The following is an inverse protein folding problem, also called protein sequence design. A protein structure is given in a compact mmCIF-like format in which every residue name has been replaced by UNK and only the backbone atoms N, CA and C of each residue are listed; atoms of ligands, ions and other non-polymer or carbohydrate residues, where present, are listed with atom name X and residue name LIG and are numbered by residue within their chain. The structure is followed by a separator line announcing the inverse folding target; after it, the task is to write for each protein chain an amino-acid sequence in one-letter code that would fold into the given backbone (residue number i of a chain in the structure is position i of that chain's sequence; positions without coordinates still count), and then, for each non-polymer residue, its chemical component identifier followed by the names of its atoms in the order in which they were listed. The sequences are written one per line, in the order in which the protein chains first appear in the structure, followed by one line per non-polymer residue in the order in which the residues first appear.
data_IF_534989420268
#
_entry.id   IF_534989420268
#
_cell.length_a   1.000
_cell.length_b   1.000
_cell.length_c   1.000
_cell.angle_alpha   90.00
_cell.angle_beta   90.00
_cell.angle_gamma   90.00
#
_symmetry.space_group_name_H-M   'P 1'
#
loop_
_entity.id
_entity.type
_entity.pdbx_description
1 polymer ?
#
# COMPACT_ATOMS: atom_id res chain seq x y z
N UNK A 1 33.91 9.50 2.87
CA UNK A 1 33.25 9.33 4.31
C UNK A 1 32.16 8.80 4.22
N UNK A 2 31.68 7.57 4.32
CA UNK A 2 30.52 6.99 4.42
C UNK A 2 29.60 7.48 5.54
N UNK A 3 28.39 8.43 5.13
CA UNK A 3 27.80 9.25 6.22
C UNK A 3 26.51 8.21 6.20
N UNK A 4 26.45 6.72 5.64
CA UNK A 4 25.04 6.13 5.35
C UNK A 4 24.68 6.13 7.45
N UNK A 5 26.11 5.73 8.13
CA UNK A 5 25.85 5.43 9.68
C UNK A 5 25.10 6.56 10.70
N UNK A 6 25.76 7.79 10.27
CA UNK A 6 25.41 8.65 11.03
C UNK A 6 24.18 9.25 10.27
N UNK A 7 23.42 9.39 8.94
CA UNK A 7 22.64 9.36 9.10
C UNK A 7 21.27 8.47 8.89
N UNK A 8 21.89 6.88 9.63
CA UNK A 8 20.86 6.23 10.24
C UNK A 8 20.67 6.37 11.89
N UNK A 9 21.87 7.41 12.58
CA UNK A 9 21.69 8.18 13.76
C UNK A 9 20.75 8.79 13.74
N UNK A 10 20.98 9.60 13.10
CA UNK A 10 19.63 10.47 13.00
C UNK A 10 18.45 10.26 12.64
N UNK A 11 17.95 9.62 11.59
CA UNK A 11 16.76 8.54 11.81
C UNK A 11 16.27 8.45 12.46
N UNK A 12 16.87 7.39 13.44
CA UNK A 12 16.96 6.41 14.39
C UNK A 12 16.34 7.27 15.98
N UNK A 13 17.38 8.32 15.76
CA UNK A 13 16.83 9.73 16.87
C UNK A 13 15.08 10.53 15.99
N UNK A 14 15.50 10.88 15.03
CA UNK A 14 14.07 11.21 14.47
C UNK A 14 12.91 10.66 14.79
N UNK A 15 12.76 9.03 14.66
CA UNK A 15 11.52 8.13 14.67
C UNK A 15 11.24 8.24 16.29
N UNK A 16 12.46 7.92 17.16
CA UNK A 16 12.27 7.72 18.65
C UNK A 16 11.81 9.06 19.55
N UNK A 17 11.72 10.25 18.71
CA UNK A 17 11.55 11.54 19.19
C UNK A 17 10.64 12.29 18.29
N UNK A 18 9.26 11.82 18.00
CA UNK A 18 8.53 12.11 16.83
C UNK A 18 7.69 13.07 17.07
N UNK A 19 7.23 12.52 18.27
CA UNK A 19 6.44 13.37 19.43
C UNK A 19 6.71 14.64 19.94
N UNK A 20 7.75 14.96 19.93
CA UNK A 20 8.67 15.82 20.78
C UNK A 20 8.81 17.09 19.61
N UNK A 21 9.13 18.46 20.12
CA UNK A 21 10.14 19.62 19.10
C UNK A 21 10.77 19.03 18.77
N UNK A 22 11.62 18.59 17.42
CA UNK A 22 12.62 17.86 17.03
C UNK A 22 12.94 19.34 16.61
N UNK A 23 14.09 19.99 16.84
CA UNK A 23 15.08 20.80 16.16
C UNK A 23 16.18 20.00 15.32
N UNK A 24 16.09 20.88 14.04
CA UNK A 24 17.60 20.41 13.35
C UNK A 24 18.86 20.58 13.68
N UNK A 25 19.51 21.56 14.37
CA UNK A 25 20.23 21.34 15.50
C UNK A 25 20.98 20.42 16.12
N UNK A 26 19.56 19.56 17.02
CA UNK A 26 20.00 18.37 17.96
C UNK A 26 20.19 17.17 16.56
N UNK A 27 19.32 17.34 15.84
CA UNK A 27 19.43 15.79 14.84
C UNK A 27 21.00 16.29 14.01
N UNK A 28 21.20 17.06 13.48
CA UNK A 28 22.66 17.70 12.99
C UNK A 28 23.40 17.21 13.51
N UNK A 29 23.64 17.48 15.13
CA UNK A 29 24.68 17.29 16.93
C UNK A 29 24.60 15.35 16.53
N UNK A 30 23.93 15.12 16.56
CA UNK A 30 23.73 13.61 16.34
C UNK A 30 24.42 12.76 15.23
N UNK A 31 24.45 13.58 14.21
CA UNK A 31 25.21 13.13 12.64
C UNK A 31 26.54 13.63 13.38
N UNK A 32 26.66 14.22 14.09
CA UNK A 32 27.92 14.55 13.63
C UNK A 32 28.61 15.65 12.96
N UNK A 33 27.19 16.16 12.25
CA UNK A 33 27.50 17.66 10.88
C UNK A 33 27.21 18.79 11.83
N UNK A 34 27.28 19.71 10.81
CA UNK A 34 27.03 20.73 10.28
C UNK A 34 25.52 20.60 9.95
N UNK A 35 24.23 21.85 10.48
CA UNK A 35 23.18 22.05 10.24
C UNK A 35 23.24 21.82 8.71
N UNK A 36 23.85 23.12 7.73
CA UNK A 36 23.70 22.80 6.46
C UNK A 36 24.73 21.69 5.40
N UNK A 37 25.48 20.89 6.12
CA UNK A 37 26.10 20.03 5.62
C UNK A 37 24.88 18.40 5.74
N UNK A 38 24.40 18.74 6.57
CA UNK A 38 23.22 17.17 7.44
C UNK A 38 22.36 17.30 6.25
N UNK A 39 22.19 18.86 6.29
CA UNK A 39 20.45 18.79 4.93
C UNK A 39 20.92 18.51 3.89
N UNK A 40 22.23 18.80 3.43
CA UNK A 40 22.84 18.02 1.59
C UNK A 40 22.64 16.83 1.77
N UNK A 41 23.51 16.25 2.88
CA UNK A 41 23.66 14.93 2.99
C UNK A 41 22.34 13.95 3.09
N UNK A 42 21.74 14.11 3.95
CA UNK A 42 20.13 13.47 4.57
C UNK A 42 19.88 13.43 3.17
N UNK A 43 18.95 14.91 2.16
CA UNK A 43 18.50 14.99 1.16
C UNK A 43 19.04 13.73 0.32
N UNK A 44 20.45 13.86 -0.13
CA UNK A 44 21.55 12.81 -0.71
C UNK A 44 20.62 11.64 -0.29
N UNK A 45 20.94 11.06 0.72
CA UNK A 45 20.78 9.71 1.32
C UNK A 45 19.49 9.13 1.47
N UNK A 46 18.41 9.92 1.83
CA UNK A 46 17.20 9.31 1.99
C UNK A 46 16.47 9.97 1.27
N UNK A 47 16.78 10.72 -0.24
CA UNK A 47 15.65 11.25 -1.10
C UNK A 47 15.24 12.16 -1.19
N UNK A 48 14.60 13.16 0.27
CA UNK A 48 13.77 13.98 0.44
C UNK A 48 14.50 15.03 1.79
N UNK A 49 13.86 15.50 2.11
CA UNK A 49 14.27 17.33 3.32
C UNK A 49 14.23 16.20 4.11
N UNK A 50 15.12 16.87 5.04
CA UNK A 50 14.61 16.40 6.84
C UNK A 50 13.12 17.00 7.51
N UNK A 51 13.38 17.90 7.19
CA UNK A 51 11.55 18.72 7.59
C UNK A 51 10.47 17.98 6.68
N UNK A 52 10.57 17.17 5.45
CA UNK A 52 9.30 16.71 4.98
C UNK A 52 9.07 14.97 5.30
N UNK A 53 10.51 14.48 5.72
CA UNK A 53 10.64 13.07 6.05
C UNK A 53 9.75 13.33 7.80
N UNK A 54 10.49 14.30 8.21
CA UNK A 54 9.64 14.36 9.93
C UNK A 54 8.13 14.33 9.41
N UNK A 55 7.79 15.59 8.78
CA UNK A 55 6.16 15.50 8.63
C UNK A 55 6.19 14.70 7.76
N UNK A 56 6.02 13.58 7.08
CA UNK A 56 5.30 12.43 6.50
C UNK A 56 5.27 11.69 7.25
N UNK A 57 6.36 11.44 8.40
CA UNK A 57 6.14 10.44 9.60
C UNK A 57 5.35 10.37 10.49
N UNK A 58 4.97 12.17 10.91
CA UNK A 58 4.22 12.32 11.67
C UNK A 58 2.66 12.38 11.22
N UNK A 59 2.75 12.84 9.72
CA UNK A 59 1.19 12.50 9.33
C UNK A 59 0.59 11.10 8.96
N UNK A 60 1.85 9.98 8.94
CA UNK A 60 1.90 8.76 9.04
C UNK A 60 1.00 7.97 10.19
N UNK A 61 1.41 8.02 11.94
CA UNK A 61 1.21 8.09 12.66
C UNK A 61 0.11 8.05 12.90
N UNK A 62 0.05 9.64 12.58
CA UNK A 62 -1.99 10.75 12.64
C UNK A 62 -2.58 9.71 12.00
N UNK A 63 -2.39 9.21 10.81
CA UNK A 63 -3.27 8.27 10.61
C UNK A 63 -3.44 6.93 10.60
N UNK A 64 -2.74 6.41 11.08
CA UNK A 64 -2.66 5.11 12.42
C UNK A 64 -3.40 4.90 13.19
N UNK A 65 -3.33 6.57 14.83
CA UNK A 65 -3.85 6.66 15.80
C UNK A 65 -5.53 7.27 15.03
N UNK A 66 -5.54 7.67 14.15
CA UNK A 66 -7.02 7.91 13.69
C UNK A 66 -7.65 6.83 13.39
N UNK A 67 -7.24 6.12 12.80
CA UNK A 67 -7.72 4.75 12.59
C UNK A 67 -8.09 3.67 14.00
N UNK A 68 -6.85 3.59 14.56
CA UNK A 68 -6.63 2.55 15.76
C UNK A 68 -7.18 2.65 17.08
N UNK A 69 -7.20 4.33 17.13
CA UNK A 69 -7.53 4.88 18.65
C UNK A 69 -9.17 5.10 18.43
N UNK A 70 -9.80 5.36 19.90
CA UNK A 70 -10.78 6.42 20.15
C UNK A 70 -10.24 8.10 20.80
N UNK A 71 -8.84 8.35 20.30
CA UNK A 71 -8.44 9.85 20.65
C UNK A 71 -9.26 10.55 19.98
N UNK A 72 -9.85 11.71 20.48
CA UNK A 72 -9.90 12.74 19.81
C UNK A 72 -9.13 13.72 18.84
N UNK A 73 -9.34 14.69 17.36
CA UNK A 73 -8.06 15.04 16.49
C UNK A 73 -7.70 15.80 17.31
N UNK A 74 -8.08 16.66 18.19
CA UNK A 74 -7.02 17.45 18.79
C UNK A 74 -6.40 16.76 19.56
N UNK A 75 -6.24 15.92 20.58
CA UNK A 75 -5.10 14.49 20.91
C UNK A 75 -4.44 14.27 20.12
N UNK A 76 -4.83 13.65 18.91
CA UNK A 76 -3.99 13.29 17.75
C UNK A 76 -3.03 14.16 17.50
N UNK A 77 -3.78 15.70 17.33
CA UNK A 77 -2.66 16.30 16.49
C UNK A 77 -1.61 17.01 17.65
N UNK A 78 -1.70 16.69 18.65
CA UNK A 78 -0.85 16.60 19.97
C UNK A 78 0.28 15.81 19.82
N UNK A 79 -0.44 14.65 19.98
CA UNK A 79 0.65 13.80 20.11
C UNK A 79 1.74 13.47 18.83
N UNK A 80 0.85 14.01 17.31
CA UNK A 80 1.71 13.99 16.47
C UNK A 80 2.87 14.56 16.44
N UNK A 81 2.71 16.03 17.34
CA UNK A 81 3.91 16.67 17.21
C UNK A 81 3.46 18.62 16.61
N UNK A 82 2.08 18.27 16.78
CA UNK A 82 1.45 19.83 15.83
C UNK A 82 1.08 20.38 17.30
N UNK A 83 1.09 22.01 16.96
CA UNK A 83 0.45 22.73 17.91
C UNK A 83 -0.88 22.94 18.00
N UNK A 84 -1.17 22.63 17.01
CA UNK A 84 -3.09 23.02 17.09
C UNK A 84 -3.55 22.12 15.79
N UNK A 85 -5.02 22.05 15.94
CA UNK A 85 -5.65 20.87 14.94
C UNK A 85 -5.75 21.70 13.54
N UNK A 86 -5.75 23.20 12.95
CA UNK A 86 -6.10 23.67 11.90
C UNK A 86 -4.33 23.10 11.24
N UNK A 87 -3.46 23.60 11.73
CA UNK A 87 -2.37 23.32 11.16
C UNK A 87 -2.01 21.68 11.19
N UNK A 88 -2.56 20.41 11.86
CA UNK A 88 -2.65 19.48 11.56
C UNK A 88 -3.30 19.02 10.23
N UNK A 89 -4.69 19.72 10.47
CA UNK A 89 -5.78 18.95 9.37
C UNK A 89 -5.92 19.72 7.66
N UNK A 90 -4.85 20.73 7.82
CA UNK A 90 -4.50 21.28 6.29
C UNK A 90 -3.21 20.02 6.07
N UNK A 91 -2.02 20.00 6.17
CA UNK A 91 -0.92 19.25 6.13
C UNK A 91 -2.18 17.81 5.83
N UNK A 92 -2.57 17.41 6.74
CA UNK A 92 -2.92 16.12 6.41
C UNK A 92 -4.67 15.81 5.30
N UNK A 93 -4.54 16.92 5.03
CA UNK A 93 -5.45 17.20 3.94
C UNK A 93 -4.39 16.99 2.71
N UNK A 94 -3.78 17.68 2.55
CA UNK A 94 -2.34 17.92 1.79
C UNK A 94 -1.74 16.53 1.20
N UNK A 95 -1.24 15.65 1.92
CA UNK A 95 -1.09 14.28 2.04
C UNK A 95 -2.14 13.53 1.72
N UNK A 96 -3.23 13.39 2.40
CA UNK A 96 -4.15 12.46 1.87
C UNK A 96 -5.27 12.47 1.35
N UNK A 97 -5.42 14.39 0.47
CA UNK A 97 -6.73 14.47 -0.03
C UNK A 97 -7.93 14.25 0.63
N UNK A 98 -7.84 14.23 2.13
CA UNK A 98 -9.14 14.13 2.87
C UNK A 98 -8.86 15.02 4.15
N UNK A 99 -9.78 15.67 4.81
CA UNK A 99 -9.71 16.23 6.59
C UNK A 99 -9.46 15.23 7.38
N UNK A 100 -9.01 15.37 7.92
CA UNK A 100 -8.51 14.09 9.60
C UNK A 100 -9.81 13.47 9.36
N UNK A 101 -10.91 14.11 10.14
CA UNK A 101 -12.43 13.85 11.15
C UNK A 101 -12.73 12.96 9.42
N UNK A 102 -12.93 13.12 8.05
CA UNK A 102 -13.23 12.56 6.79
C UNK A 102 -12.39 11.09 6.96
N UNK A 103 -11.02 11.40 6.64
CA UNK A 103 -10.43 10.20 6.93
C UNK A 103 -10.73 9.22 7.84
N UNK A 104 -10.60 9.86 9.15
CA UNK A 104 -11.47 8.63 10.32
C UNK A 104 -12.76 8.10 10.05
N UNK A 105 -13.71 8.96 9.93
CA UNK A 105 -15.12 8.61 9.57
C UNK A 105 -15.12 7.58 8.20
N UNK A 106 -14.57 7.56 6.80
CA UNK A 106 -14.39 6.98 6.28
C UNK A 106 -13.75 5.19 6.18
N UNK A 107 -12.58 5.88 7.16
CA UNK A 107 -11.27 4.51 7.22
C UNK A 107 -11.99 3.61 8.70
N UNK A 108 -12.05 4.39 9.83
CA UNK A 108 -12.08 3.88 10.70
C UNK A 108 -13.53 2.82 10.66
N UNK A 109 -14.90 3.44 10.23
CA UNK A 109 -15.51 2.36 9.62
C UNK A 109 -15.30 1.80 8.85
N UNK A 110 -14.68 2.01 7.96
CA UNK A 110 -14.37 0.91 7.26
C UNK A 110 -13.49 -0.59 7.87
N UNK A 111 -11.87 -0.11 9.12
CA UNK A 111 -11.46 -0.60 9.63
C UNK A 111 -12.15 -1.54 10.16
N UNK A 112 -12.88 -0.65 11.31
CA UNK A 112 -13.56 -1.07 12.44
C UNK A 112 -15.18 -2.13 12.24
N UNK A 113 -15.56 -1.81 11.22
CA UNK A 113 -16.65 -2.57 10.57
C UNK A 113 -16.00 -3.58 9.67
N UNK A 114 -14.45 -3.59 9.17
CA UNK A 114 -13.69 -4.92 8.83
C UNK A 114 -12.90 -5.31 9.64
N UNK A 115 -13.10 -4.85 10.89
CA UNK A 115 -12.58 -6.27 12.20
C UNK A 115 -13.80 -6.80 12.93
N UNK A 116 -14.73 -5.76 12.55
CA UNK A 116 -16.05 -6.48 13.20
C UNK A 116 -16.68 -7.80 12.36
N UNK A 117 -16.21 -7.17 10.85
CA UNK A 117 -16.91 -7.60 9.33
C UNK A 117 -16.20 -8.69 8.68
N UNK A 118 -15.57 -9.80 9.66
CA UNK A 118 -15.26 -10.85 9.42
C UNK A 118 -16.62 -11.07 9.22
N UNK A 119 -17.40 -10.92 7.71
CA UNK A 119 -18.73 -11.73 7.23
C UNK A 119 -18.24 -12.82 7.83
N UNK A 120 -19.07 -13.76 7.81
CA UNK A 120 -18.88 -15.41 8.55
C UNK A 120 -18.57 -16.38 7.33
N UNK A 121 -19.26 -15.53 5.58
CA UNK A 121 -19.17 -16.12 5.12
C UNK A 121 -17.45 -16.61 4.40
N UNK A 122 -16.77 -15.97 4.75
CA UNK A 122 -14.94 -15.92 3.58
C UNK A 122 -14.24 -15.99 4.85
N UNK A 123 -14.03 -16.84 5.65
CA UNK A 123 -13.16 -17.28 6.28
C UNK A 123 -11.71 -16.75 6.16
N UNK A 124 -10.89 -16.00 7.15
CA UNK A 124 -9.47 -15.02 6.88
C UNK A 124 -9.34 -14.15 5.70
N UNK A 125 -10.38 -13.91 4.85
CA UNK A 125 -10.46 -12.54 4.16
C UNK A 125 -11.12 -12.20 4.47
N UNK A 126 -10.26 -10.31 3.82
CA UNK A 126 -10.52 -9.08 4.02
C UNK A 126 -11.55 -8.36 2.83
N UNK A 127 -12.99 -8.02 2.97
CA UNK A 127 -13.49 -7.23 2.02
C UNK A 127 -13.46 -6.19 2.08
N UNK A 128 -12.54 -5.36 0.73
CA UNK A 128 -12.48 -4.06 0.76
C UNK A 128 -12.69 -3.25 -0.54
N UNK A 129 -12.93 -2.54 -0.72
CA UNK A 129 -13.27 -1.49 -1.89
C UNK A 129 -14.06 -0.12 -1.73
N UNK A 130 -14.66 0.70 -2.89
CA UNK A 130 -14.62 1.65 -2.85
C UNK A 130 -15.83 1.65 -2.66
N UNK A 131 -16.99 1.28 -2.85
CA UNK A 131 -18.00 1.28 -2.91
C UNK A 131 -18.93 0.02 -3.04
N UNK A 132 -19.09 -1.14 -1.54
CA UNK A 132 -18.63 -2.62 -1.54
C UNK A 132 -20.41 -2.75 -1.53
N UNK A 133 -21.10 -1.78 -1.30
CA UNK A 133 -22.82 -2.45 -1.50
C UNK A 133 -23.06 -2.76 -2.85
N UNK A 134 -22.18 -2.09 -3.76
CA UNK A 134 -22.76 -1.92 -5.67
C UNK A 134 -22.31 -3.82 -5.82
N UNK A 135 -21.46 -4.59 -4.92
CA UNK A 135 -20.90 -5.28 -5.12
C UNK A 135 -21.65 -6.64 -4.42
N UNK A 136 -21.69 -7.86 -4.71
CA UNK A 136 -21.87 -9.13 -4.47
C UNK A 136 -20.78 -10.22 -4.01
N UNK A 137 -20.32 -10.43 -2.81
CA UNK A 137 -19.24 -11.28 -2.27
C UNK A 137 -19.80 -12.59 -1.91
N UNK A 138 -19.29 -13.83 -2.47
CA UNK A 138 -20.11 -14.80 -1.63
C UNK A 138 -18.99 -16.13 -2.15
N UNK A 139 -19.09 -17.12 -1.71
CA UNK A 139 -18.59 -18.51 -1.67
C UNK A 139 -19.10 -19.19 -2.92
N UNK A 140 -19.07 -19.76 -3.65
CA UNK A 140 -19.61 -20.43 -5.47
C UNK A 140 -19.26 -22.04 -4.89
N UNK A 141 -20.18 -22.89 -4.76
CA UNK A 141 -20.27 -24.49 -4.70
C UNK A 141 -20.08 -24.93 -5.88
N UNK A 142 -20.80 -23.91 -7.01
CA UNK A 142 -20.91 -24.58 -8.34
C UNK A 142 -19.90 -24.36 -9.33
N UNK A 143 -19.61 -23.40 -9.23
CA UNK A 143 -18.19 -22.32 -10.05
C UNK A 143 -17.28 -23.04 -9.60
N UNK A 144 -16.05 -23.72 -9.83
CA UNK A 144 -14.93 -23.47 -9.03
C UNK A 144 -13.79 -24.22 -9.93
N UNK A 145 -12.65 -24.10 -9.69
CA UNK A 145 -11.24 -24.48 -10.15
C UNK A 145 -11.31 -26.21 -9.83
N UNK A 146 -10.99 -25.90 -8.35
CA UNK A 146 -10.47 -27.13 -7.86
C UNK A 146 -11.23 -27.18 -6.26
N UNK A 147 -11.04 -28.31 -5.58
CA UNK A 147 -11.82 -28.45 -4.60
C UNK A 147 -12.94 -28.30 -4.26
N UNK A 148 -14.28 -27.67 -3.89
CA UNK A 148 -15.39 -27.37 -3.72
C UNK A 148 -16.40 -26.16 -3.85
N UNK A 149 -15.60 -25.25 -3.77
CA UNK A 149 -15.66 -24.05 -3.71
C UNK A 149 -14.64 -23.19 -4.02
N UNK A 150 -15.09 -21.74 -5.19
CA UNK A 150 -14.22 -20.92 -5.45
C UNK A 150 -14.82 -19.50 -4.71
N UNK A 151 -14.42 -18.36 -4.45
CA UNK A 151 -14.82 -17.15 -4.44
C UNK A 151 -15.01 -16.54 -5.22
N UNK A 152 -16.36 -15.64 -5.45
CA UNK A 152 -16.81 -14.63 -6.69
C UNK A 152 -17.41 -13.37 -5.71
N UNK A 153 -16.85 -12.69 -6.89
CA UNK A 153 -17.10 -11.04 -6.99
C UNK A 153 -18.35 -10.74 -7.89
N UNK A 154 -18.91 -10.28 -7.82
CA UNK A 154 -20.33 -9.39 -8.53
C UNK A 154 -20.97 -8.62 -8.44
N UNK A 155 -20.21 -7.47 -9.83
CA UNK A 155 -21.06 -5.88 -10.12
C UNK A 155 -22.06 -6.03 -10.10
N UNK A 156 -23.06 -5.02 -10.02
CA UNK A 156 -24.10 -4.60 -10.00
C UNK A 156 -24.02 -3.86 -11.77
N UNK A 157 -25.31 -3.91 -12.42
CA UNK A 157 -25.46 -3.49 -14.09
C UNK A 157 -24.92 -1.89 -13.93
N UNK A 158 -24.36 -1.04 -14.52
CA UNK A 158 -24.47 0.06 -14.39
C UNK A 158 -23.82 0.85 -13.64
N UNK A 159 -22.35 -0.02 -13.19
CA UNK A 159 -21.30 0.60 -11.81
C UNK A 159 -20.48 1.83 -12.67
N UNK A 160 -20.07 2.42 -12.03
CA UNK A 160 -19.17 3.32 -12.66
C UNK A 160 -17.78 3.21 -12.58
N UNK A 161 -17.24 3.44 -13.89
CA UNK A 161 -16.04 2.73 -13.95
C UNK A 161 -15.14 3.05 -12.80
N UNK A 162 -15.05 3.49 -11.96
CA UNK A 162 -14.23 4.29 -11.05
C UNK A 162 -14.17 3.51 -9.63
N UNK A 163 -15.57 2.30 -9.63
CA UNK A 163 -15.85 1.46 -8.29
C UNK A 163 -14.96 0.16 -8.76
N UNK A 164 -14.59 -0.06 -7.35
CA UNK A 164 -13.90 -1.27 -7.55
C UNK A 164 -14.31 -2.16 -6.03
N UNK A 165 -14.03 -3.48 -5.57
CA UNK A 165 -14.36 -3.91 -4.73
C UNK A 165 -13.10 -5.18 -4.89
N UNK A 166 -12.67 -5.88 -3.52
CA UNK A 166 -11.50 -6.53 -3.42
C UNK A 166 -11.74 -7.57 -2.56
N UNK A 167 -11.07 -9.00 -2.77
CA UNK A 167 -11.56 -9.90 -1.43
C UNK A 167 -9.59 -9.87 -1.59
N UNK A 168 -9.19 -9.68 -0.25
CA UNK A 168 -7.78 -9.85 -0.05
C UNK A 168 -7.43 -10.48 1.21
N UNK A 169 -5.76 -10.57 1.42
CA UNK A 169 -4.95 -11.11 3.08
C UNK A 169 -4.06 -9.87 2.88
N UNK A 170 -3.95 -9.81 4.51
CA UNK A 170 -2.65 -9.22 4.75
C UNK A 170 -1.84 -9.99 5.74
N UNK A 171 -0.72 -10.20 5.41
CA UNK A 171 0.07 -11.08 6.25
C UNK A 171 1.67 -10.20 6.85
N UNK A 172 2.30 -10.25 7.60
CA UNK A 172 3.52 -10.16 7.96
C UNK A 172 4.53 -10.74 7.21
N UNK A 173 5.51 -9.19 6.76
CA UNK A 173 6.71 -9.76 5.16
C UNK A 173 8.25 -10.57 6.16
N UNK A 174 7.63 -10.77 7.30
CA UNK A 174 8.80 -11.51 8.04
C UNK A 174 9.33 -12.81 7.40
N UNK A 175 8.51 -14.19 7.14
CA UNK A 175 9.22 -15.12 6.53
C UNK A 175 9.58 -14.61 4.94
N UNK A 176 9.71 -13.77 4.57
CA UNK A 176 9.51 -13.49 3.10
C UNK A 176 10.88 -12.18 2.81
N UNK A 177 11.09 -11.79 3.89
CA UNK A 177 12.18 -10.64 3.76
C UNK A 177 13.35 -11.41 2.79
N UNK A 178 13.89 -10.48 1.89
CA UNK A 178 15.15 -10.38 0.98
C UNK A 178 14.80 -11.41 0.24
N UNK A 179 13.45 -12.13 -0.41
CA UNK A 179 13.12 -13.25 -1.23
C UNK A 179 11.94 -12.86 -2.39
N UNK A 180 12.14 -13.30 -3.78
CA UNK A 180 11.22 -13.15 -4.60
C UNK A 180 10.26 -14.10 -4.46
N UNK A 181 8.74 -12.98 -4.22
CA UNK A 181 7.31 -13.90 -3.62
C UNK A 181 6.71 -14.02 -5.60
N UNK A 182 5.99 -15.03 -5.82
CA UNK A 182 5.16 -15.25 -6.53
C UNK A 182 3.96 -15.64 -5.83
N UNK A 183 2.70 -14.73 -6.01
CA UNK A 183 0.98 -14.81 -5.90
C UNK A 183 1.10 -15.33 -7.19
N UNK A 184 -0.18 -15.96 -6.90
CA UNK A 184 -0.84 -16.86 -8.17
C UNK A 184 -1.79 -17.33 -7.67
N UNK A 185 -2.96 -17.72 -8.64
CA UNK A 185 -4.18 -17.93 -8.54
C UNK A 185 -5.00 -18.23 -10.00
N UNK A 186 -5.97 -18.91 -10.10
CA UNK A 186 -7.00 -19.29 -10.96
C UNK A 186 -7.93 -18.20 -10.72
N UNK A 187 -8.21 -17.56 -12.26
CA UNK A 187 -9.30 -16.72 -12.51
C UNK A 187 -10.50 -16.69 -13.56
N UNK A 188 -11.68 -17.12 -13.28
CA UNK A 188 -12.76 -17.17 -14.36
C UNK A 188 -13.44 -16.09 -14.43
N UNK A 189 -13.79 -15.15 -15.47
CA UNK A 189 -14.48 -14.12 -15.53
C UNK A 189 -15.69 -14.52 -16.69
N UNK A 190 -17.08 -13.52 -16.49
CA UNK A 190 -18.04 -13.57 -17.51
C UNK A 190 -18.49 -11.67 -17.29
N UNK A 191 -18.76 -11.63 -17.87
CA UNK A 191 -19.52 -10.35 -18.93
C UNK A 191 -18.52 -8.97 -18.09
N UNK A 192 -17.58 -9.14 -18.11
CA UNK A 192 -16.74 -8.03 -17.31
C UNK A 192 -16.37 -6.61 -17.94
N UNK A 193 -16.93 -5.54 -17.94
CA UNK A 193 -17.01 -4.51 -18.44
C UNK A 193 -16.03 -3.54 -18.36
N UNK A 194 -15.90 -3.49 -17.07
CA UNK A 194 -14.41 -2.15 -16.46
C UNK A 194 -13.20 -3.48 -16.98
N UNK A 195 -12.81 -4.26 -15.67
CA UNK A 195 -11.15 -5.28 -15.73
C UNK A 195 -11.55 -5.70 -14.04
N UNK A 196 -10.71 -7.17 -14.24
CA UNK A 196 -10.85 -7.84 -13.28
C UNK A 196 -8.78 -8.07 -13.09
N UNK A 197 -8.30 -8.90 -11.65
CA UNK A 197 -7.34 -9.33 -11.65
C UNK A 197 -6.69 -9.92 -10.59
N UNK A 198 -5.84 -10.13 -10.31
CA UNK A 198 -5.43 -10.51 -8.90
C UNK A 198 -4.53 -9.07 -8.37
N UNK A 199 -3.37 -8.76 -7.36
CA UNK A 199 -3.22 -7.38 -7.02
C UNK A 199 -2.04 -8.22 -6.00
N UNK A 200 -0.93 -7.74 -6.14
CA UNK A 200 0.12 -7.51 -4.85
C UNK A 200 0.87 -6.62 -4.74
N UNK A 201 1.15 -6.20 -3.42
CA UNK A 201 1.62 -5.19 -2.82
C UNK A 201 2.12 -5.04 -1.43
N UNK A 202 3.52 -4.88 -1.85
CA UNK A 202 4.48 -4.98 -0.67
C UNK A 202 4.26 -3.60 0.32
N UNK A 203 3.74 -3.82 1.49
CA UNK A 203 4.63 -2.22 2.32
C UNK A 203 5.75 -2.40 3.54
N UNK A 204 5.98 -1.08 3.82
CA UNK A 204 7.21 -0.88 4.91
C UNK A 204 6.20 -0.53 6.28
N UNK A 205 7.77 -0.30 7.19
CA UNK A 205 6.78 -0.29 8.38
C UNK A 205 6.04 1.00 8.61
N UNK A 206 5.67 1.75 7.69
CA UNK A 206 5.29 2.65 7.74
C UNK A 206 4.00 2.92 6.85
N UNK A 207 3.90 2.11 6.37
CA UNK A 207 2.61 1.82 5.05
C UNK A 207 2.86 2.68 3.90
N UNK A 208 4.09 2.73 3.92
CA UNK A 208 4.44 3.15 2.23
C UNK A 208 4.69 1.92 1.55
N UNK A 209 4.12 1.74 -0.24
CA UNK A 209 4.31 1.07 -1.03
C UNK A 209 5.59 1.61 -1.11
N UNK A 210 6.46 -0.04 -1.19
CA UNK A 210 7.26 -0.69 -2.01
C UNK A 210 7.80 -0.76 -3.10
N UNK A 211 6.40 -2.58 -3.24
CA UNK A 211 6.34 -2.74 -4.27
C UNK A 211 4.93 -2.95 -4.76
N UNK A 212 4.35 -3.15 -6.13
CA UNK A 212 3.21 -3.08 -6.52
C UNK A 212 2.81 -3.26 -7.66
N UNK A 213 1.86 -4.76 -8.19
CA UNK A 213 1.37 -4.91 -9.03
C UNK A 213 -0.05 -5.59 -8.82
N UNK A 214 -0.95 -4.95 -9.89
CA UNK A 214 -2.68 -4.99 -10.05
C UNK A 214 -2.62 -5.45 -11.32
N UNK A 215 -2.19 -5.87 -12.15
CA UNK A 215 -2.33 -6.14 -13.41
C UNK A 215 -3.37 -5.08 -14.10
N UNK A 216 -2.98 -4.26 -14.06
CA UNK A 216 -3.67 -3.30 -15.05
C UNK A 216 -2.98 -3.05 -16.61
N UNK A 217 -2.01 -3.59 -16.46
CA UNK A 217 -1.34 -3.71 -17.83
C UNK A 217 -1.58 -5.22 -18.70
N UNK A 218 -2.17 -6.15 -18.15
CA UNK A 218 -2.52 -7.12 -18.85
C UNK A 218 -4.38 -7.84 -17.61
N UNK A 219 -5.42 -6.70 -17.91
CA UNK A 219 -6.68 -7.23 -17.13
C UNK A 219 -7.42 -7.90 -17.36
N UNK A 220 -8.09 -9.06 -16.78
CA UNK A 220 -9.16 -9.50 -17.10
C UNK A 220 -10.24 -8.92 -17.70
N UNK A 221 -10.69 -8.89 -18.91
CA UNK A 221 -12.19 -8.45 -19.24
C UNK A 221 -12.68 -9.61 -19.51
N UNK A 222 -14.25 -8.92 -19.86
CA UNK A 222 -15.16 -10.08 -20.79
C UNK A 222 -15.26 -11.56 -20.22
N UNK A 223 -15.59 -12.31 -20.86
CA UNK A 223 -15.55 -13.72 -20.51
C UNK A 223 -14.79 -14.84 -20.77
N UNK A 224 -14.08 -15.06 -20.24
CA UNK A 224 -13.11 -16.10 -20.29
C UNK A 224 -13.17 -17.22 -19.03
N UNK A 225 -12.85 -18.65 -19.74
CA UNK A 225 -12.55 -19.64 -18.55
C UNK A 225 -11.71 -19.84 -17.81
N UNK A 226 -11.50 -20.59 -16.70
CA UNK A 226 -10.15 -20.65 -15.92
C UNK A 226 -9.18 -20.28 -16.65
N UNK A 227 -8.46 -19.12 -16.18
CA UNK A 227 -7.21 -19.13 -16.66
C UNK A 227 -6.06 -19.02 -15.14
N UNK A 228 -4.70 -19.24 -15.50
CA UNK A 228 -3.77 -19.07 -14.34
C UNK A 228 -3.08 -17.59 -14.64
N UNK A 229 -2.99 -17.09 -13.31
CA UNK A 229 -2.47 -15.68 -13.47
C UNK A 229 -1.51 -15.73 -12.37
N UNK A 230 -0.56 -14.93 -12.31
CA UNK A 230 0.58 -14.80 -11.49
C UNK A 230 1.00 -13.26 -10.74
N UNK A 231 1.48 -12.38 -10.11
CA UNK A 231 2.21 -11.28 -9.62
C UNK A 231 3.10 -12.20 -9.29
N UNK A 232 4.83 -11.20 -9.43
CA UNK A 232 5.65 -11.65 -9.03
C UNK A 232 6.64 -10.55 -8.61
N UNK A 233 6.53 -10.27 -7.37
CA UNK A 233 8.01 -9.18 -6.42
C UNK A 233 8.90 -9.29 -5.77
N UNK A 234 9.93 -8.75 -5.90
CA UNK A 234 10.80 -8.71 -5.07
C UNK A 234 10.22 -7.96 -3.53
N UNK A 235 10.96 -8.76 -2.53
CA UNK A 235 10.19 -8.65 -0.75
C UNK A 235 11.34 -8.28 -0.33
N UNK A 236 11.97 -6.48 -0.18
CA UNK A 236 12.60 -5.68 0.59
C UNK A 236 12.93 -6.48 2.24
N UNK A 237 13.79 -6.05 2.51
CA UNK A 237 14.57 -5.71 3.83
C UNK A 237 13.80 -4.78 5.13
N UNK A 238 13.50 -3.99 3.94
CA UNK A 238 12.69 -2.92 5.21
C UNK A 238 11.00 -3.19 4.80
N UNK A 239 10.17 -4.39 3.63
CA UNK A 239 9.30 -4.72 3.94
C UNK A 239 8.89 -5.46 5.46
N UNK A 240 7.28 -5.04 5.95
CA UNK A 240 6.61 -5.29 7.03
C UNK A 240 5.32 -6.11 6.85
N UNK A 241 4.59 -5.36 5.48
CA UNK A 241 3.34 -6.49 5.73
C UNK A 241 3.37 -6.33 3.67
N UNK A 242 2.73 -7.81 3.49
CA UNK A 242 2.33 -8.27 2.07
C UNK A 242 0.56 -8.27 2.21
N UNK A 243 0.50 -7.63 1.12
CA UNK A 243 -0.81 -7.30 0.81
C UNK A 243 -1.43 -8.17 -0.77
N UNK A 244 -2.29 -8.93 -0.66
CA UNK A 244 -2.88 -9.39 -1.94
C UNK A 244 -4.12 -9.93 -1.57
N UNK A 245 -4.67 -10.35 -3.33
CA UNK A 245 -6.16 -10.18 -3.36
C UNK A 245 -6.27 -10.63 -4.69
N UNK A 246 -7.49 -10.71 -5.14
CA UNK A 246 -7.77 -10.26 -6.43
C UNK A 246 -9.41 -9.45 -6.03
N UNK A 247 -9.29 -8.75 -7.45
CA UNK A 247 -10.52 -7.29 -7.30
C UNK A 247 -11.40 -7.71 -9.05
N UNK A 248 -12.48 -7.13 -8.26
CA UNK A 248 -13.47 -6.83 -9.77
C UNK A 248 -13.54 -4.93 -9.69
N UNK A 249 -13.61 -4.24 -11.17
CA UNK A 249 -13.99 -2.97 -10.89
C UNK A 249 -14.70 -3.15 -12.06
N UNK A 250 -15.55 -2.23 -12.03
CA UNK A 250 -17.07 -2.69 -13.09
C UNK A 250 -18.42 -3.68 -12.55
N UNK A 251 -19.18 -4.25 -13.91
CA UNK A 251 -19.64 -4.91 -13.68
C UNK A 251 -18.74 -6.42 -14.37
N UNK A 252 -20.17 -7.27 -14.42
CA UNK A 252 -20.08 -8.38 -14.53
C UNK A 252 -19.52 -9.95 -13.42
N UNK A 253 -19.17 -10.68 -13.41
CA UNK A 253 -18.54 -11.72 -12.62
C UNK A 253 -17.13 -12.19 -12.69
N UNK A 254 -16.44 -12.25 -11.62
CA UNK A 254 -14.96 -12.81 -11.44
C UNK A 254 -15.25 -13.72 -10.32
N UNK A 255 -14.28 -15.28 -10.67
CA UNK A 255 -14.41 -15.85 -9.28
C UNK A 255 -12.64 -16.02 -9.33
N UNK A 256 -12.65 -16.23 -8.07
CA UNK A 256 -11.20 -16.80 -8.32
C UNK A 256 -10.66 -17.96 -6.94
N UNK A 257 -9.65 -18.52 -7.52
CA UNK A 257 -9.46 -20.06 -6.91
C UNK A 257 -7.82 -20.72 -6.51
N UNK A 258 -7.75 -21.33 -5.94
CA UNK A 258 -6.66 -21.70 -6.00
C UNK A 258 -5.17 -21.11 -5.63
N UNK A 259 -5.44 -19.82 -4.89
CA UNK A 259 -4.38 -18.85 -4.62
C UNK A 259 -2.61 -19.60 -3.74
N UNK A 260 -2.13 -19.36 -4.24
CA UNK A 260 -0.54 -19.92 -3.96
C UNK A 260 0.42 -18.60 -3.80
N UNK A 261 0.99 -18.77 -2.57
CA UNK A 261 2.25 -17.73 -2.43
C UNK A 261 3.18 -18.91 -1.90
N UNK A 262 4.11 -18.43 -3.12
CA UNK A 262 5.96 -19.20 -3.28
C UNK A 262 6.64 -18.58 -3.13
N UNK A 263 7.63 -18.77 -2.63
CA UNK A 263 9.11 -18.23 -2.66
C UNK A 263 9.71 -18.84 -3.97
N UNK A 264 10.10 -17.72 -5.19
CA UNK A 264 10.92 -17.90 -5.80
C UNK A 264 12.20 -17.72 -6.20
N UNK A 265 13.05 -18.35 -7.02
CA UNK A 265 14.28 -17.63 -7.71
C UNK A 265 14.10 -16.54 -8.22
N UNK A 266 15.15 -15.74 -8.17
CA UNK A 266 15.71 -14.46 -9.02
C UNK A 266 15.99 -14.35 -10.70
N UNK A 267 15.81 -16.13 -11.04
CA UNK A 267 15.52 -16.09 -12.90
C UNK A 267 14.14 -15.78 -12.93
N UNK A 268 13.67 -16.23 -12.40
CA UNK A 268 11.75 -15.81 -12.01
C UNK A 268 11.74 -14.27 -12.55
N UNK A 269 11.02 -13.68 -13.47
CA UNK A 269 11.31 -12.11 -14.05
C UNK A 269 9.78 -11.37 -13.08
N UNK A 270 10.32 -9.92 -12.34
CA UNK A 270 9.17 -9.92 -11.73
C UNK A 270 8.34 -9.02 -12.61
N UNK A 271 6.88 -8.37 -11.76
CA UNK A 271 5.96 -8.36 -12.82
C UNK A 271 5.24 -6.96 -12.22
N UNK A 272 6.53 -6.34 -11.51
CA UNK A 272 6.40 -4.66 -11.29
C UNK A 272 6.79 -3.91 -12.26
N UNK A 273 6.60 -2.51 -12.28
CA UNK A 273 7.11 -1.80 -13.20
C UNK A 273 8.31 -1.49 -12.79
N UNK A 274 9.40 -1.68 -13.77
CA UNK A 274 10.70 -1.98 -13.61
C UNK A 274 11.07 -0.35 -14.42
N UNK A 275 11.20 0.46 -13.45
CA UNK A 275 12.18 2.05 -13.78
C UNK A 275 13.33 2.03 -14.18
N UNK A 276 13.88 0.98 -14.42
CA UNK A 276 15.15 0.88 -15.05
C UNK A 276 14.62 0.70 -16.59
N UNK A 277 13.84 -0.08 -17.10
CA UNK A 277 13.46 -0.18 -18.08
C UNK A 277 13.14 1.41 -18.86
N UNK A 278 12.09 1.99 -18.20
CA UNK A 278 11.55 3.29 -18.26
C UNK A 278 12.25 4.86 -18.51
N UNK A 279 13.25 5.18 -17.40
CA UNK A 279 13.98 5.39 -16.76
C UNK A 279 15.79 5.33 -17.53
N UNK A 280 16.01 6.88 -18.07
CA UNK A 280 17.48 6.43 -18.52
C UNK A 280 18.38 6.50 -17.22
N UNK A 281 19.65 5.56 -17.60
CA UNK A 281 20.48 5.78 -16.47
C UNK A 281 21.26 7.20 -15.71
N UNK A 282 21.50 7.80 -16.79
CA UNK A 282 22.03 9.28 -16.87
C UNK A 282 21.11 10.13 -17.21
N UNK A 283 20.83 11.47 -17.06
CA UNK A 283 20.00 12.49 -17.67
C UNK A 283 20.53 12.63 -19.46
N UNK A 284 19.70 12.48 -20.32
CA UNK A 284 20.40 13.00 -21.89
C UNK A 284 19.57 14.32 -21.93
N UNK A 285 20.63 15.17 -22.96
CA UNK A 285 20.28 16.64 -23.79
C UNK A 285 20.20 17.44 -22.57
N UNK A 286 21.02 17.49 -21.90
CA UNK A 286 21.12 18.22 -20.41
C UNK A 286 21.29 20.29 -21.34
N UNK A 287 21.92 20.13 -22.31
CA UNK A 287 22.38 21.16 -23.26
C UNK A 287 21.10 21.65 -24.42
N UNK A 288 20.45 21.03 -24.57
CA UNK A 288 18.56 20.94 -25.27
C UNK A 288 19.15 21.63 -26.87
N UNK A 289 20.18 20.95 -27.05
CA UNK A 289 21.37 21.05 -28.34
C UNK A 289 20.54 19.91 -29.17
N UNK A 290 19.98 19.57 -30.64
CA UNK A 290 19.86 18.86 -31.50
C UNK A 290 21.07 18.31 -31.66
#
# INVERSE_FOLDING_TARGET
MDYKKDIQKALSYIEKNLHEKLSLKEISKIACMSDYHFKRVFKKEVKMGVYQYIQQRRISEASFLLLNSDLSIIDISLVSGYSSQEAFSRVFKEYYNLPPRQYKNKFKNFFRENIIMTNQEIKGWIISGSNIDEYNIMLDNSTFHSGNQSVKISGSKNLNSENFTTVMQQISAKNYLNKRVKLSAYLKSENIDGWGGIWFRVDGKNFEQLKFDNMQDRPVVGTNSWNYYSSVLDVPIEADILNFGFLLQGSGNLWADDFNLEVVTKDVKTTDFSSEQIYPDEPSNLSFTQ
#
